data_IF_058120718117
#
_entry.id   IF_058120718117
#
_cell.length_a   1.000
_cell.length_b   1.000
_cell.length_c   1.000
_cell.angle_alpha   90.00
_cell.angle_beta   90.00
_cell.angle_gamma   90.00
#
_symmetry.space_group_name_H-M   'P 1'
#
loop_
_entity.id
_entity.type
_entity.pdbx_description
1 polymer ?
#
# COMPACT_ATOMS: atom_id res chain seq x y z
N UNK A 1 -6.55 18.30 -119.12
CA UNK A 1 -7.20 17.78 -118.22
C UNK A 1 -6.58 18.35 -116.92
N UNK A 2 -8.20 19.28 -116.50
CA UNK A 2 -7.78 20.12 -115.14
C UNK A 2 -7.70 18.52 -114.43
N UNK A 3 -6.78 18.20 -112.95
CA UNK A 3 -6.91 17.99 -112.21
C UNK A 3 -7.43 19.03 -110.69
N UNK A 4 -8.54 18.55 -110.29
CA UNK A 4 -9.48 19.34 -108.96
C UNK A 4 -9.12 19.49 -107.45
N UNK A 5 -8.02 18.75 -107.31
CA UNK A 5 -8.20 18.38 -105.62
C UNK A 5 -6.89 19.15 -104.69
N UNK A 6 -6.61 20.35 -105.05
CA UNK A 6 -5.40 20.82 -103.82
C UNK A 6 -6.53 21.54 -103.38
N UNK A 7 -6.22 21.90 -101.79
CA UNK A 7 -7.07 22.03 -100.68
C UNK A 7 -8.14 20.96 -100.19
N UNK A 8 -7.89 20.50 -99.36
CA UNK A 8 -7.92 20.84 -97.73
C UNK A 8 -7.14 19.85 -96.62
N UNK A 9 -6.02 20.54 -96.61
CA UNK A 9 -5.05 19.53 -95.25
C UNK A 9 -5.32 20.64 -94.24
N UNK A 10 -6.69 19.92 -93.20
CA UNK A 10 -7.05 20.90 -92.31
C UNK A 10 -5.95 20.94 -91.25
N UNK A 11 -5.78 22.21 -90.14
CA UNK A 11 -5.47 22.66 -89.33
C UNK A 11 -5.66 21.92 -88.01
N UNK A 12 -6.58 21.16 -88.12
CA UNK A 12 -7.31 20.43 -86.99
C UNK A 12 -6.39 19.02 -86.25
N UNK A 13 -5.70 18.66 -87.35
CA UNK A 13 -4.77 17.46 -86.56
C UNK A 13 -3.56 17.97 -85.43
N UNK A 14 -3.26 19.10 -85.71
CA UNK A 14 -2.07 19.82 -84.60
C UNK A 14 -3.30 20.69 -84.05
N UNK A 15 -4.00 20.21 -83.74
CA UNK A 15 -4.91 21.31 -82.46
C UNK A 15 -5.18 19.95 -81.33
N UNK A 16 -5.87 18.45 -82.15
CA UNK A 16 -6.44 17.34 -81.25
C UNK A 16 -5.21 16.95 -80.82
N UNK A 17 -3.68 16.62 -81.56
CA UNK A 17 -3.03 16.40 -80.77
C UNK A 17 -1.95 17.36 -79.45
N UNK A 18 -2.56 18.86 -79.71
CA UNK A 18 -1.90 19.28 -78.48
C UNK A 18 -2.72 18.74 -77.28
N UNK A 19 -4.51 19.11 -77.42
CA UNK A 19 -5.01 19.20 -76.64
C UNK A 19 -4.72 17.70 -75.90
N UNK A 20 -4.77 16.50 -76.32
CA UNK A 20 -4.85 15.01 -75.78
C UNK A 20 -3.16 15.13 -74.96
N UNK A 21 -2.15 15.65 -75.52
CA UNK A 21 -0.49 15.47 -74.74
C UNK A 21 -1.06 16.56 -73.55
N UNK A 22 -2.06 17.82 -73.45
CA UNK A 22 -1.61 18.64 -72.21
C UNK A 22 -2.61 18.01 -71.59
N UNK A 23 -3.68 17.41 -71.61
CA UNK A 23 -4.70 16.62 -70.98
C UNK A 23 -4.25 15.20 -70.36
N UNK A 24 -3.46 14.37 -71.04
CA UNK A 24 -2.54 13.38 -70.07
C UNK A 24 -1.42 13.51 -69.64
N UNK A 25 -0.76 14.98 -69.57
CA UNK A 25 0.25 15.81 -69.26
C UNK A 25 -0.66 15.78 -67.86
N UNK A 26 -1.43 16.47 -67.67
CA UNK A 26 -2.62 17.13 -66.21
C UNK A 26 -3.12 16.06 -65.97
N UNK A 27 -3.59 15.26 -66.19
CA UNK A 27 -3.88 13.62 -65.39
C UNK A 27 -2.50 12.88 -64.91
N UNK A 28 -1.22 12.68 -65.31
CA UNK A 28 0.07 12.87 -64.82
C UNK A 28 0.39 13.05 -63.26
N UNK A 29 0.53 14.54 -63.75
CA UNK A 29 0.74 15.74 -62.67
C UNK A 29 -0.28 15.36 -61.88
N UNK A 30 -2.05 15.81 -61.83
CA UNK A 30 -2.80 15.30 -60.90
C UNK A 30 -2.25 13.86 -60.37
N UNK A 31 -2.09 12.60 -60.99
CA UNK A 31 -2.17 11.47 -60.37
C UNK A 31 -0.47 11.32 -58.94
N UNK A 32 0.64 12.27 -60.21
CA UNK A 32 1.44 12.56 -59.11
C UNK A 32 1.62 13.34 -57.70
N UNK A 33 0.61 14.04 -57.81
CA UNK A 33 0.81 15.10 -56.94
C UNK A 33 -0.26 14.42 -55.80
N UNK A 34 -1.17 13.83 -56.72
CA UNK A 34 -1.60 13.22 -55.21
C UNK A 34 -0.78 11.49 -54.87
N UNK A 35 -0.29 10.81 -55.41
CA UNK A 35 0.64 9.77 -55.05
C UNK A 35 1.66 10.46 -54.16
N UNK A 36 2.29 11.42 -54.34
CA UNK A 36 3.27 12.50 -53.55
C UNK A 36 2.31 12.91 -51.84
N UNK A 37 1.33 13.25 -52.14
CA UNK A 37 0.41 13.51 -51.04
C UNK A 37 0.25 12.68 -50.04
N UNK A 38 -0.20 11.31 -50.93
CA UNK A 38 -0.31 10.42 -49.69
C UNK A 38 1.07 9.70 -48.90
N UNK A 39 2.35 9.52 -50.26
CA UNK A 39 3.61 8.78 -49.73
C UNK A 39 4.24 9.85 -48.96
N UNK A 40 3.67 11.70 -48.65
CA UNK A 40 4.06 12.31 -47.86
C UNK A 40 3.31 12.09 -46.37
N UNK A 41 2.21 11.34 -46.55
CA UNK A 41 1.27 11.65 -45.36
C UNK A 41 1.60 10.08 -44.51
N UNK A 42 1.94 9.02 -45.28
CA UNK A 42 2.24 8.08 -44.61
C UNK A 42 3.86 7.87 -43.90
N UNK A 43 4.86 8.74 -44.64
CA UNK A 43 6.42 9.08 -43.89
C UNK A 43 5.51 9.72 -42.56
N UNK A 44 5.02 10.70 -42.92
CA UNK A 44 4.69 11.30 -41.47
C UNK A 44 4.22 11.03 -40.68
N UNK A 45 3.07 10.05 -40.66
CA UNK A 45 2.45 8.69 -40.01
C UNK A 45 3.67 8.30 -39.17
N UNK A 46 4.38 7.05 -39.94
CA UNK A 46 5.25 6.33 -39.69
C UNK A 46 6.57 6.89 -38.83
N UNK A 47 6.80 8.48 -38.63
CA UNK A 47 7.63 9.06 -37.84
C UNK A 47 7.49 9.44 -36.79
N UNK A 48 5.94 9.77 -37.12
CA UNK A 48 4.76 9.78 -35.82
C UNK A 48 4.84 8.99 -34.63
N UNK A 49 4.59 7.85 -35.34
CA UNK A 49 4.85 6.36 -34.22
C UNK A 49 6.02 6.27 -33.54
N UNK A 50 7.01 6.22 -33.87
CA UNK A 50 8.19 5.97 -33.79
C UNK A 50 8.39 6.97 -32.47
N UNK A 51 8.67 8.17 -32.60
CA UNK A 51 8.80 9.00 -31.32
C UNK A 51 8.03 8.75 -30.41
N UNK A 52 6.47 8.37 -30.62
CA UNK A 52 5.39 8.29 -29.06
C UNK A 52 6.29 6.37 -28.26
N UNK A 53 6.42 5.46 -29.63
CA UNK A 53 7.36 4.31 -29.18
C UNK A 53 8.07 4.77 -28.23
N UNK A 54 9.62 4.98 -28.81
CA UNK A 54 10.87 5.53 -27.61
C UNK A 54 10.30 6.51 -26.51
N UNK A 55 9.36 7.25 -26.52
CA UNK A 55 9.10 7.78 -25.56
C UNK A 55 8.61 7.36 -24.19
N UNK A 56 7.73 6.15 -25.07
CA UNK A 56 6.37 4.77 -24.03
C UNK A 56 7.45 3.98 -23.91
N UNK A 57 8.43 3.74 -24.58
CA UNK A 57 8.85 2.98 -24.51
C UNK A 57 10.44 3.05 -23.68
N UNK A 58 10.91 4.20 -23.34
CA UNK A 58 12.31 5.21 -22.66
C UNK A 58 11.02 4.83 -21.07
N UNK A 59 10.04 5.68 -21.05
CA UNK A 59 9.19 5.87 -19.68
C UNK A 59 8.84 4.23 -18.81
N UNK A 60 8.57 3.55 -19.81
CA UNK A 60 8.61 1.78 -19.56
C UNK A 60 9.25 1.08 -19.47
N UNK A 61 10.73 1.15 -19.91
CA UNK A 61 12.04 0.74 -19.47
C UNK A 61 12.70 1.30 -18.24
N UNK A 62 12.65 2.77 -17.78
CA UNK A 62 12.86 2.64 -17.05
C UNK A 62 12.09 2.63 -15.95
N UNK A 63 10.66 2.61 -16.14
CA UNK A 63 9.57 2.18 -14.94
C UNK A 63 10.30 0.81 -14.96
N UNK A 64 10.27 -0.13 -15.61
CA UNK A 64 10.68 -1.41 -15.41
C UNK A 64 11.80 -1.58 -14.72
N UNK A 65 13.30 -0.97 -15.04
CA UNK A 65 14.58 -0.35 -14.66
C UNK A 65 14.13 -0.76 -13.05
N UNK A 66 13.59 0.48 -12.56
CA UNK A 66 13.08 0.83 -11.67
C UNK A 66 12.59 -0.08 -10.94
N UNK A 67 11.52 -0.46 -10.81
CA UNK A 67 10.57 -1.53 -10.50
C UNK A 67 11.78 -3.10 -10.40
N UNK A 68 12.53 -3.13 -11.39
CA UNK A 68 13.33 -4.35 -11.81
C UNK A 68 14.38 -4.33 -10.44
N UNK A 69 14.94 -3.46 -10.46
CA UNK A 69 16.46 -3.10 -9.38
C UNK A 69 15.70 -2.78 -8.04
N UNK A 70 14.56 -2.32 -7.85
CA UNK A 70 13.95 -2.23 -6.94
C UNK A 70 13.18 -3.37 -5.75
N UNK A 71 12.76 -4.54 -6.76
CA UNK A 71 11.88 -5.39 -6.67
C UNK A 71 12.88 -7.02 -6.62
N UNK A 72 13.95 -6.81 -7.53
CA UNK A 72 14.84 -8.49 -7.58
C UNK A 72 16.01 -8.17 -6.89
N UNK A 73 16.23 -6.77 -6.24
CA UNK A 73 17.21 -7.12 -5.28
C UNK A 73 17.00 -7.89 -4.04
N UNK A 74 17.46 -9.24 -3.95
CA UNK A 74 17.04 -10.36 -2.73
C UNK A 74 17.07 -9.93 -1.38
N UNK A 75 15.98 -10.11 -1.12
CA UNK A 75 15.64 -10.00 0.70
C UNK A 75 16.32 -9.85 1.81
N UNK A 76 16.59 -8.61 1.44
CA UNK A 76 16.34 -7.47 2.27
C UNK A 76 15.82 -6.33 1.80
N UNK A 77 14.72 -5.86 2.82
CA UNK A 77 14.04 -4.80 2.80
C UNK A 77 14.23 -3.76 1.87
N UNK A 78 13.09 -3.06 0.83
CA UNK A 78 13.18 -2.47 -0.34
C UNK A 78 13.25 -1.04 0.52
N UNK A 79 14.80 -0.49 1.24
CA UNK A 79 15.05 0.37 1.74
C UNK A 79 14.92 1.96 1.21
N UNK A 80 13.80 2.32 1.02
CA UNK A 80 13.69 4.02 0.86
C UNK A 80 14.70 4.73 1.24
N UNK A 81 16.14 4.64 0.85
CA UNK A 81 17.24 5.26 0.96
C UNK A 81 16.93 6.72 0.51
N UNK A 82 17.17 8.26 1.33
CA UNK A 82 16.84 9.11 0.86
C UNK A 82 17.90 9.71 -0.66
N UNK A 83 18.84 8.96 -0.51
CA UNK A 83 19.58 8.94 -1.93
C UNK A 83 18.95 8.75 -3.16
N UNK A 84 18.09 7.27 -3.35
CA UNK A 84 16.94 7.07 -4.28
C UNK A 84 15.93 8.01 -4.58
N UNK A 85 15.74 8.51 -3.46
CA UNK A 85 14.22 9.24 -3.60
C UNK A 85 15.01 10.78 -3.75
N UNK A 86 15.93 11.13 -3.79
CA UNK A 86 16.47 12.82 -4.48
C UNK A 86 16.98 12.09 -6.01
N UNK A 87 17.18 11.04 -5.86
CA UNK A 87 17.37 10.61 -7.73
C UNK A 87 16.12 10.65 -8.47
N UNK A 88 14.95 10.24 -7.83
CA UNK A 88 13.70 10.02 -8.61
C UNK A 88 12.96 11.52 -8.85
N UNK A 89 13.18 12.39 -7.77
CA UNK A 89 12.84 13.99 -7.56
C UNK A 89 13.81 13.99 -8.81
N UNK A 90 14.46 14.66 -9.01
CA UNK A 90 15.59 14.70 -9.87
C UNK A 90 15.40 14.29 -11.39
N UNK A 91 15.11 13.54 -11.51
CA UNK A 91 14.37 12.89 -12.43
C UNK A 91 13.02 13.53 -13.04
N UNK A 92 11.72 13.52 -12.24
CA UNK A 92 10.77 13.89 -12.31
C UNK A 92 10.97 15.53 -12.57
N UNK A 93 11.98 16.16 -11.89
CA UNK A 93 11.73 17.35 -12.25
C UNK A 93 12.78 17.51 -13.94
N UNK A 94 13.37 16.75 -13.89
CA UNK A 94 13.55 16.82 -15.34
C UNK A 94 12.69 16.62 -16.60
N UNK A 95 11.84 15.60 -16.24
CA UNK A 95 10.39 15.21 -17.34
C UNK A 95 9.64 16.36 -16.94
N UNK A 96 9.02 16.92 -15.84
CA UNK A 96 8.33 18.13 -16.36
C UNK A 96 9.30 18.82 -17.01
N UNK A 97 9.90 19.59 -16.71
CA UNK A 97 11.11 20.30 -17.66
C UNK A 97 10.83 20.16 -19.03
N UNK A 98 11.34 18.87 -19.40
CA UNK A 98 11.06 18.53 -20.63
C UNK A 98 9.78 18.67 -21.34
N UNK A 99 8.52 18.17 -20.51
CA UNK A 99 7.27 18.38 -20.98
C UNK A 99 7.21 19.60 -21.57
N UNK A 100 7.28 20.64 -20.18
CA UNK A 100 7.05 22.58 -20.34
C UNK A 100 7.31 22.67 -21.34
N UNK A 101 8.71 22.58 -21.78
CA UNK A 101 9.39 23.05 -22.98
C UNK A 101 9.04 22.73 -24.47
N UNK A 102 8.46 21.21 -24.36
CA UNK A 102 7.99 20.64 -25.92
C UNK A 102 6.49 20.73 -26.24
N UNK A 103 5.36 20.96 -24.65
CA UNK A 103 4.47 20.78 -24.75
C UNK A 103 3.66 21.76 -25.53
N UNK A 104 4.29 22.80 -26.80
CA UNK A 104 3.35 23.55 -27.66
C UNK A 104 4.03 22.65 -28.49
N UNK A 105 5.41 21.96 -28.87
CA UNK A 105 5.53 21.66 -29.93
C UNK A 105 4.51 19.91 -30.23
N UNK A 106 4.85 19.83 -28.81
CA UNK A 106 3.79 18.37 -29.15
C UNK A 106 2.43 18.62 -29.16
N UNK A 107 1.80 19.49 -28.98
CA UNK A 107 0.42 20.24 -28.99
C UNK A 107 0.07 20.28 -30.52
N UNK A 108 0.82 21.47 -31.33
CA UNK A 108 0.85 21.50 -32.73
C UNK A 108 1.02 20.14 -33.41
N UNK A 109 1.60 18.96 -32.77
CA UNK A 109 2.33 18.16 -34.05
C UNK A 109 1.65 16.50 -33.77
N UNK A 110 0.92 16.82 -32.61
CA UNK A 110 0.43 15.40 -32.05
C UNK A 110 -1.63 15.67 -31.77
N UNK A 111 -1.36 16.71 -31.67
CA UNK A 111 -2.92 16.98 -31.17
C UNK A 111 -3.01 17.41 -29.50
N UNK A 112 -4.19 17.74 -29.28
CA UNK A 112 -5.25 17.73 -27.43
C UNK A 112 -4.67 16.37 -26.76
N UNK A 113 -5.20 15.50 -27.59
CA UNK A 113 -5.25 14.06 -26.64
C UNK A 113 -3.88 13.51 -26.26
N UNK A 114 -2.80 13.27 -26.63
CA UNK A 114 -1.46 12.82 -26.48
C UNK A 114 -0.93 13.66 -25.77
N UNK A 115 -1.12 14.93 -25.86
CA UNK A 115 -0.64 15.81 -24.77
C UNK A 115 -1.21 15.68 -23.20
N UNK A 116 -2.86 15.40 -23.50
CA UNK A 116 -3.37 15.28 -22.19
C UNK A 116 -3.31 14.42 -21.24
N UNK A 117 -2.80 13.23 -22.22
CA UNK A 117 -2.15 11.75 -21.62
C UNK A 117 -0.91 11.75 -21.23
N UNK A 118 0.21 12.35 -21.78
CA UNK A 118 1.02 12.18 -21.29
C UNK A 118 1.14 13.09 -20.04
N UNK A 119 0.13 14.50 -20.18
CA UNK A 119 0.28 15.63 -18.63
C UNK A 119 -0.70 14.45 -17.85
N UNK A 120 -1.28 13.73 -17.74
CA UNK A 120 -1.97 12.73 -16.52
C UNK A 120 -0.83 11.79 -16.27
N UNK A 121 -0.45 11.20 -16.70
CA UNK A 121 1.09 10.02 -16.29
C UNK A 121 2.16 10.96 -15.88
N UNK A 122 2.83 12.39 -15.92
CA UNK A 122 3.42 13.05 -15.33
C UNK A 122 2.55 13.07 -13.61
N UNK A 123 1.66 13.45 -14.15
CA UNK A 123 1.05 13.88 -12.82
C UNK A 123 0.84 12.52 -11.72
N UNK A 124 0.29 11.43 -12.12
CA UNK A 124 0.34 10.12 -11.47
C UNK A 124 1.84 9.89 -10.94
N UNK A 125 2.62 10.50 -11.97
CA UNK A 125 4.08 9.54 -11.23
C UNK A 125 4.63 10.44 -10.16
N UNK A 126 4.34 12.27 -10.10
CA UNK A 126 4.25 12.99 -9.19
C UNK A 126 3.35 12.42 -8.10
N UNK A 127 2.14 12.11 -7.72
CA UNK A 127 1.66 11.40 -6.73
C UNK A 127 2.04 10.28 -5.97
N UNK A 128 2.78 9.47 -7.33
CA UNK A 128 3.69 8.94 -6.36
C UNK A 128 4.78 8.51 -5.88
N UNK A 129 5.77 9.89 -6.23
CA UNK A 129 6.62 10.08 -5.29
C UNK A 129 6.38 10.75 -4.43
N UNK A 130 5.10 12.08 -4.11
CA UNK A 130 4.57 12.70 -3.17
C UNK A 130 4.58 11.22 -1.96
N UNK A 131 3.40 10.55 -2.15
CA UNK A 131 3.38 9.47 -1.26
C UNK A 131 4.34 8.74 -0.86
N UNK A 132 5.43 8.11 -1.48
CA UNK A 132 7.08 7.84 -1.13
C UNK A 132 7.84 8.93 0.00
N UNK A 133 7.65 10.03 -0.77
CA UNK A 133 8.22 10.90 0.01
C UNK A 133 7.76 11.36 1.54
N UNK A 134 6.14 11.29 1.76
CA UNK A 134 5.31 11.71 2.66
C UNK A 134 5.69 10.35 3.75
N UNK A 135 5.52 8.98 3.06
CA UNK A 135 6.33 7.65 3.82
C UNK A 135 7.82 8.03 4.46
N UNK A 136 9.00 8.46 3.84
CA UNK A 136 10.24 8.82 3.67
C UNK A 136 10.25 9.64 4.76
N UNK A 137 9.50 11.37 5.41
CA UNK A 137 9.02 12.30 6.44
C UNK A 137 8.77 11.65 7.58
N UNK A 138 7.85 10.62 7.04
CA UNK A 138 7.18 10.16 8.27
C UNK A 138 7.89 9.61 9.09
N UNK A 139 8.36 8.24 8.33
CA UNK A 139 10.11 7.48 8.93
C UNK A 139 11.07 8.15 9.75
N UNK A 140 11.15 9.06 8.92
CA UNK A 140 12.56 9.91 9.10
C UNK A 140 12.25 11.14 10.01
N UNK A 141 11.13 11.65 9.88
CA UNK A 141 10.77 13.21 10.62
C UNK A 141 10.11 13.13 11.88
N UNK A 142 9.59 11.85 12.25
CA UNK A 142 8.91 11.85 13.66
C UNK A 142 9.91 11.47 14.76
N UNK A 143 11.27 10.56 14.76
CA UNK A 143 12.64 10.42 15.31
C UNK A 143 12.26 12.74 15.67
N UNK A 144 13.00 13.14 15.27
CA UNK A 144 13.50 14.45 15.05
C UNK A 144 12.11 15.59 15.42
N UNK A 145 10.83 15.11 15.12
CA UNK A 145 9.86 16.01 15.84
C UNK A 145 9.75 15.77 17.59
N UNK A 146 9.75 14.45 17.92
CA UNK A 146 10.19 13.98 19.37
C UNK A 146 11.21 14.63 20.15
N UNK A 147 12.46 14.38 19.13
CA UNK A 147 13.74 15.28 19.84
C UNK A 147 13.36 17.03 20.08
N UNK A 148 12.98 17.70 18.89
CA UNK A 148 12.54 18.89 19.24
C UNK A 148 11.27 19.35 20.33
N UNK A 149 10.69 17.78 20.19
CA UNK A 149 9.39 19.01 21.66
C UNK A 149 9.92 18.38 22.86
N UNK A 150 11.15 17.61 23.03
CA UNK A 150 11.53 17.40 24.15
C UNK A 150 12.49 18.49 24.48
N UNK A 151 13.13 19.10 23.65
CA UNK A 151 13.88 19.92 23.86
C UNK A 151 13.03 21.63 24.51
N UNK A 152 12.17 21.70 23.30
CA UNK A 152 11.13 22.64 23.99
C UNK A 152 10.13 22.45 25.54
N UNK A 153 10.21 21.08 26.17
CA UNK A 153 9.83 20.75 27.42
C UNK A 153 11.02 21.24 28.38
N UNK A 154 12.08 21.27 27.76
CA UNK A 154 13.07 21.44 28.92
C UNK A 154 13.42 23.11 28.88
N UNK A 155 13.05 24.33 28.09
CA UNK A 155 12.75 25.77 28.17
C UNK A 155 11.57 26.02 29.00
N UNK A 156 10.97 25.39 29.24
CA UNK A 156 9.32 25.63 29.58
C UNK A 156 9.23 25.53 30.89
N UNK A 157 10.27 24.91 32.40
CA UNK A 157 9.72 25.21 33.89
C UNK A 157 11.10 25.94 34.30
N UNK A 158 10.98 26.75 34.12
CA UNK A 158 11.43 28.09 35.46
C UNK A 158 10.53 28.16 36.23
N UNK A 159 11.21 27.18 37.73
CA UNK A 159 10.23 26.87 39.42
C UNK A 159 10.77 26.50 39.56
N UNK A 160 12.23 27.25 40.38
CA UNK A 160 12.81 26.33 41.65
C UNK A 160 12.76 25.36 42.39
N UNK A 161 13.30 24.60 42.48
CA UNK A 161 13.74 23.41 43.13
C UNK A 161 14.21 23.43 44.45
N UNK A 162 13.31 22.91 45.51
CA UNK A 162 13.84 22.95 46.95
C UNK A 162 14.11 20.94 46.93
N UNK A 163 15.21 21.46 47.85
CA UNK A 163 15.77 20.19 48.20
C UNK A 163 15.51 18.72 49.07
N UNK A 164 15.49 17.67 48.55
CA UNK A 164 15.77 16.21 49.20
C UNK A 164 14.67 15.51 50.15
N UNK A 165 14.16 14.43 50.94
CA UNK A 165 15.61 13.40 50.60
C UNK A 165 14.91 11.95 49.25
N UNK A 166 15.77 11.58 49.15
CA UNK A 166 16.13 10.00 49.14
C UNK A 166 15.74 9.25 49.96
N UNK A 167 15.65 7.91 49.93
CA UNK A 167 15.83 7.14 49.04
C UNK A 167 14.92 6.34 48.80
N UNK A 168 14.41 5.35 47.38
CA UNK A 168 14.61 3.81 47.30
C UNK A 168 14.75 3.44 46.21
N UNK A 169 15.35 2.31 45.25
CA UNK A 169 15.44 2.00 44.28
C UNK A 169 13.47 0.83 43.80
N UNK A 170 13.86 1.65 42.71
CA UNK A 170 12.55 0.94 41.78
C UNK A 170 12.31 1.30 40.86
N UNK A 171 12.99 0.90 39.71
CA UNK A 171 12.69 0.52 38.06
C UNK A 171 11.79 1.22 37.69
N UNK A 172 11.27 2.08 36.85
CA UNK A 172 10.51 2.93 36.24
C UNK A 172 10.33 2.28 34.50
N UNK A 173 9.90 2.08 34.14
CA UNK A 173 9.71 2.13 32.98
C UNK A 173 8.97 2.32 32.72
N UNK A 174 8.94 4.14 32.25
CA UNK A 174 8.02 4.70 31.74
C UNK A 174 7.45 4.29 30.19
N UNK A 175 6.42 3.65 29.92
CA UNK A 175 6.10 2.96 28.76
C UNK A 175 5.12 4.00 28.37
N UNK A 176 5.45 5.47 27.70
CA UNK A 176 4.76 6.20 26.77
C UNK A 176 4.59 5.42 25.65
N UNK A 177 3.24 5.09 25.63
CA UNK A 177 3.17 4.25 24.09
C UNK A 177 3.54 5.14 22.57
N UNK A 178 3.95 4.76 22.00
CA UNK A 178 4.69 5.39 20.84
C UNK A 178 4.25 4.00 19.75
N UNK A 179 3.26 4.36 19.62
CA UNK A 179 2.67 3.01 18.47
C UNK A 179 3.34 2.84 16.92
N UNK A 180 4.56 3.40 17.38
CA UNK A 180 5.68 2.90 15.65
C UNK A 180 6.43 2.07 15.79
N UNK A 181 6.34 1.28 16.79
CA UNK A 181 7.57 0.26 17.41
C UNK A 181 6.83 -1.49 16.93
N UNK A 182 6.39 -1.50 16.18
CA UNK A 182 6.32 -2.97 15.77
C UNK A 182 6.96 -3.34 14.13
N UNK A 183 7.91 -2.99 14.24
CA UNK A 183 8.93 -4.11 13.42
C UNK A 183 10.55 -3.89 13.80
N UNK A 184 11.43 -5.11 13.56
CA UNK A 184 12.96 -4.80 13.84
C UNK A 184 13.48 -5.23 15.00
N UNK A 185 12.59 -5.44 15.80
CA UNK A 185 13.16 -5.89 17.67
C UNK A 185 13.53 -7.54 17.60
N UNK A 186 12.88 -8.34 16.86
CA UNK A 186 12.41 -9.62 17.10
C UNK A 186 13.29 -10.49 16.24
N UNK A 187 13.81 -10.14 15.30
CA UNK A 187 14.79 -10.73 14.40
C UNK A 187 15.67 -11.39 15.23
N UNK A 188 16.45 -10.95 16.22
CA UNK A 188 17.91 -11.10 16.48
C UNK A 188 18.11 -11.77 18.16
N UNK A 189 17.18 -12.70 18.06
CA UNK A 189 17.47 -14.11 19.02
C UNK A 189 17.09 -15.41 18.65
N UNK A 190 18.03 -15.92 17.79
CA UNK A 190 18.06 -16.93 17.00
C UNK A 190 18.54 -17.70 18.30
N UNK A 191 18.39 -18.90 19.07
CA UNK A 191 18.38 -19.06 20.01
C UNK A 191 20.19 -19.96 19.94
N UNK A 192 20.68 -19.71 21.03
CA UNK A 192 22.14 -20.52 21.24
C UNK A 192 21.54 -22.41 21.56
N UNK A 193 21.84 -22.59 20.26
CA UNK A 193 21.93 -24.37 20.62
C UNK A 193 23.23 -24.54 20.32
N UNK A 194 24.22 -24.86 20.93
CA UNK A 194 25.60 -25.39 20.21
C UNK A 194 25.34 -26.80 19.34
N UNK A 195 25.57 -26.65 17.95
CA UNK A 195 25.72 -27.95 17.49
C UNK A 195 26.79 -27.52 16.18
N UNK A 196 27.98 -27.53 15.98
CA UNK A 196 28.62 -27.51 14.84
C UNK A 196 28.37 -28.33 13.73
N UNK A 197 27.60 -28.23 12.60
CA UNK A 197 28.55 -28.66 11.58
C UNK A 197 27.63 -28.13 10.28
N UNK A 198 28.57 -28.20 9.22
CA UNK A 198 28.35 -27.75 8.02
C UNK A 198 27.47 -28.24 7.59
N UNK A 199 26.58 -28.08 6.26
CA UNK A 199 26.31 -28.16 4.76
C UNK A 199 24.96 -27.92 4.47
N UNK A 200 25.13 -26.85 3.28
CA UNK A 200 24.23 -26.46 2.36
C UNK A 200 23.19 -27.92 1.40
N UNK A 201 21.93 -27.51 2.10
CA UNK A 201 20.29 -28.09 1.23
C UNK A 201 20.08 -29.10 1.75
N UNK A 202 18.72 -29.80 0.96
CA UNK A 202 17.96 -29.13 1.09
C UNK A 202 16.36 -29.40 2.15
N UNK A 203 15.89 -27.86 2.37
CA UNK A 203 14.30 -28.04 3.14
C UNK A 203 14.39 -29.78 3.89
N UNK A 204 14.50 -29.14 5.27
CA UNK A 204 14.03 -30.19 6.31
C UNK A 204 12.60 -30.02 6.49
N UNK A 205 12.06 -31.32 5.33
CA UNK A 205 10.54 -32.11 5.71
C UNK A 205 10.26 -33.16 6.33
N UNK A 206 9.80 -32.65 8.00
CA UNK A 206 9.62 -33.78 8.67
C UNK A 206 8.61 -34.71 7.97
N UNK A 207 9.26 -35.76 8.22
CA UNK A 207 8.90 -37.26 7.07
C UNK A 207 7.63 -37.44 7.65
N UNK A 208 6.79 -37.23 8.57
CA UNK A 208 5.60 -37.33 9.12
C UNK A 208 4.51 -36.50 8.94
N UNK A 209 4.94 -35.14 8.20
CA UNK A 209 3.90 -33.93 7.75
C UNK A 209 4.03 -33.85 6.15
N UNK A 210 2.22 -34.05 5.95
CA UNK A 210 1.86 -34.37 4.61
C UNK A 210 1.53 -32.69 4.06
N UNK A 211 2.38 -31.54 4.42
CA UNK A 211 2.20 -30.10 4.29
C UNK A 211 3.67 -29.62 4.45
N UNK A 212 3.78 -28.34 3.74
CA UNK A 212 4.76 -27.50 3.98
C UNK A 212 4.30 -26.05 5.50
N UNK A 213 4.73 -26.45 6.21
CA UNK A 213 4.66 -25.74 7.32
C UNK A 213 5.39 -23.90 6.90
N UNK A 214 4.23 -22.98 7.45
CA UNK A 214 4.59 -21.49 7.33
C UNK A 214 5.11 -21.15 8.53
N UNK A 215 6.46 -21.52 8.38
CA UNK A 215 7.00 -20.99 9.79
C UNK A 215 6.93 -19.52 10.24
N UNK A 216 7.24 -18.18 9.03
CA UNK A 216 7.14 -16.78 9.68
C UNK A 216 5.78 -16.96 9.74
N UNK A 217 4.55 -17.09 9.26
CA UNK A 217 3.49 -17.39 9.83
C UNK A 217 2.82 -17.81 11.38
N UNK A 218 3.51 -19.22 11.64
CA UNK A 218 3.41 -19.52 13.11
C UNK A 218 3.60 -18.70 13.74
N UNK A 219 5.24 -18.47 13.70
CA UNK A 219 6.27 -17.16 14.32
C UNK A 219 5.62 -16.11 14.46
N UNK A 220 4.60 -15.50 13.74
CA UNK A 220 4.13 -14.48 13.62
C UNK A 220 2.88 -14.67 15.03
N UNK A 221 2.04 -15.41 14.34
CA UNK A 221 1.02 -15.81 15.91
C UNK A 221 1.52 -16.59 17.13
N UNK A 222 2.58 -16.82 17.15
CA UNK A 222 3.26 -17.43 18.31
C UNK A 222 3.43 -15.85 19.15
N UNK A 223 4.27 -14.93 18.31
CA UNK A 223 4.70 -13.81 19.53
C UNK A 223 3.06 -13.24 19.43
N UNK A 224 2.21 -12.88 18.81
CA UNK A 224 1.02 -12.27 19.17
C UNK A 224 0.00 -12.96 20.19
N UNK A 225 -0.04 -13.68 20.33
CA UNK A 225 -0.68 -15.09 21.45
C UNK A 225 0.10 -14.80 22.34
N UNK A 226 1.54 -14.80 22.68
CA UNK A 226 2.59 -14.46 24.04
C UNK A 226 2.37 -13.04 24.63
N UNK A 227 2.13 -12.12 23.46
CA UNK A 227 1.60 -10.47 24.06
C UNK A 227 0.03 -10.44 24.89
N UNK A 228 -0.57 -11.05 24.06
CA UNK A 228 -1.83 -11.24 24.87
C UNK A 228 -1.91 -12.05 26.30
N UNK A 229 -1.25 -13.25 26.29
CA UNK A 229 -1.04 -13.74 27.26
C UNK A 229 -0.11 -13.08 28.39
N UNK A 230 0.47 -12.02 28.01
CA UNK A 230 1.73 -11.16 28.64
C UNK A 230 0.73 -10.11 29.38
N UNK A 231 -0.45 -9.58 28.62
CA UNK A 231 -1.28 -8.69 29.10
C UNK A 231 -2.28 -9.26 29.73
N UNK A 232 -2.56 -10.56 30.06
CA UNK A 232 -3.98 -11.31 30.76
C UNK A 232 -4.93 -10.86 29.65
N UNK A 233 -5.28 -10.78 28.72
CA UNK A 233 -6.12 -10.39 27.69
C UNK A 233 -7.32 -11.24 28.45
N UNK A 234 -8.61 -10.55 28.57
CA UNK A 234 -10.10 -11.62 28.73
C UNK A 234 -10.46 -11.97 27.34
N UNK A 235 -9.88 -11.98 26.16
CA UNK A 235 -10.30 -12.33 25.31
C UNK A 235 -9.82 -13.08 24.73
N UNK A 236 -8.76 -13.94 25.40
CA UNK A 236 -8.11 -15.09 25.06
C UNK A 236 -8.56 -16.21 25.84
N UNK A 237 -8.55 -17.50 25.77
CA UNK A 237 -9.20 -18.62 26.61
C UNK A 237 -8.37 -18.78 27.39
N UNK A 238 -8.44 -18.81 28.15
CA UNK A 238 -8.03 -18.85 30.11
C UNK A 238 -7.45 -20.35 30.05
N UNK A 239 -6.28 -20.22 29.34
CA UNK A 239 -5.68 -21.50 29.72
C UNK A 239 -4.36 -20.98 30.16
N UNK A 240 -3.40 -21.79 31.08
CA UNK A 240 -1.94 -21.81 31.90
C UNK A 240 -1.26 -20.83 30.39
N UNK A 241 -0.08 -19.75 30.79
CA UNK A 241 0.84 -19.28 29.68
C UNK A 241 1.29 -20.41 29.23
N UNK A 242 1.14 -19.84 27.47
CA UNK A 242 2.08 -20.77 26.76
C UNK A 242 0.96 -21.99 26.16
N UNK A 243 0.32 -22.63 26.59
CA UNK A 243 -1.01 -23.67 26.54
C UNK A 243 -1.91 -23.08 25.42
N UNK A 244 -2.44 -21.76 25.00
CA UNK A 244 -2.91 -21.68 23.93
C UNK A 244 -2.07 -22.07 22.53
N UNK A 245 -1.08 -21.47 22.33
CA UNK A 245 -0.30 -22.05 21.58
C UNK A 245 0.11 -23.30 21.03
N UNK A 246 0.21 -23.97 22.33
CA UNK A 246 0.49 -25.47 22.10
C UNK A 246 -0.49 -26.47 22.09
N UNK A 247 -1.72 -25.83 22.07
CA UNK A 247 -2.74 -26.25 21.58
C UNK A 247 -3.63 -25.99 19.91
N UNK A 248 -3.52 -25.03 19.52
CA UNK A 248 -3.20 -23.98 18.09
C UNK A 248 -2.20 -24.98 17.23
N UNK A 249 -0.88 -25.31 17.70
CA UNK A 249 0.02 -25.97 17.09
C UNK A 249 0.02 -27.32 16.76
N UNK A 250 -0.90 -28.23 18.22
CA UNK A 250 -1.35 -29.39 17.68
C UNK A 250 -2.23 -29.22 16.30
N UNK A 251 -3.71 -28.57 16.83
CA UNK A 251 -4.47 -28.42 15.82
C UNK A 251 -3.84 -28.54 14.47
N UNK A 252 -3.26 -27.50 13.92
CA UNK A 252 -2.24 -27.00 12.84
C UNK A 252 -1.75 -28.50 12.13
N UNK A 253 -0.94 -29.35 12.85
CA UNK A 253 -0.49 -30.41 13.02
C UNK A 253 -0.63 -31.59 12.53
N UNK A 254 -2.49 -31.58 13.13
CA UNK A 254 -3.20 -32.61 12.72
C UNK A 254 -4.03 -32.55 11.44
N UNK A 255 -3.47 -31.33 10.67
CA UNK A 255 -4.28 -31.07 9.52
C UNK A 255 -4.17 -32.03 8.36
N UNK A 256 -4.73 -33.10 7.71
CA UNK A 256 -4.59 -33.62 7.00
C UNK A 256 -3.77 -33.09 5.15
N UNK A 257 -3.89 -32.56 5.27
CA UNK A 257 -3.38 -31.79 3.81
C UNK A 257 -2.85 -29.84 3.89
N UNK A 258 -2.20 -30.20 2.71
CA UNK A 258 -1.47 -28.26 2.80
C UNK A 258 -2.92 -27.49 2.68
N UNK A 259 -4.11 -27.89 1.94
CA UNK A 259 -5.38 -26.91 2.20
C UNK A 259 -5.97 -26.62 3.37
N UNK A 260 -6.31 -27.92 4.32
CA UNK A 260 -6.76 -27.56 5.26
C UNK A 260 -5.48 -27.34 6.77
N UNK A 261 -4.49 -27.26 6.46
CA UNK A 261 -3.54 -26.29 7.07
C UNK A 261 -3.61 -24.63 6.83
N UNK A 262 -3.67 -24.40 5.58
CA UNK A 262 -3.52 -23.29 5.43
C UNK A 262 -4.95 -22.53 5.61
N UNK A 263 -5.82 -23.41 5.81
CA UNK A 263 -7.41 -22.85 6.09
C UNK A 263 -7.60 -22.55 7.29
N UNK A 264 -6.94 -23.89 8.20
CA UNK A 264 -6.71 -23.13 9.75
C UNK A 264 -6.10 -22.13 10.48
N UNK A 265 -4.42 -22.14 9.59
CA UNK A 265 -3.47 -21.40 10.10
C UNK A 265 -4.52 -19.68 9.23
N UNK A 266 -5.17 -19.77 8.74
CA UNK A 266 -5.49 -18.24 7.99
C UNK A 266 -6.76 -17.96 8.91
N UNK A 267 -7.37 -18.79 9.45
CA UNK A 267 -8.57 -18.65 10.51
C UNK A 267 -8.06 -18.10 12.22
N UNK A 268 -7.02 -18.65 12.11
CA UNK A 268 -6.58 -18.17 13.36
C UNK A 268 -5.74 -17.09 13.48
N UNK A 269 -5.02 -16.65 12.16
CA UNK A 269 -4.46 -15.57 12.03
C UNK A 269 -6.16 -14.18 12.07
N UNK A 270 -7.35 -14.66 11.50
CA UNK A 270 -8.20 -13.40 11.38
C UNK A 270 -8.92 -13.26 12.69
N UNK A 271 -8.86 -14.41 13.55
CA UNK A 271 -9.72 -14.52 14.82
C UNK A 271 -8.90 -14.50 15.76
N UNK A 272 -7.43 -14.16 15.47
CA UNK A 272 -6.37 -13.60 16.70
C UNK A 272 -6.09 -12.14 16.45
N UNK A 273 -6.62 -11.49 15.17
CA UNK A 273 -6.60 -9.84 14.98
C UNK A 273 -7.81 -9.26 15.52
N UNK A 274 -9.37 -10.02 15.78
CA UNK A 274 -10.31 -9.50 16.00
C UNK A 274 -9.84 -9.69 17.86
N UNK A 275 -9.39 -10.77 18.55
CA UNK A 275 -9.15 -10.50 19.88
C UNK A 275 -7.87 -9.41 20.02
N UNK A 276 -6.93 -9.13 19.19
CA UNK A 276 -6.34 -7.97 19.70
C UNK A 276 -7.02 -7.02 19.13
N UNK A 277 -7.68 -6.35 18.76
CA UNK A 277 -8.42 -5.31 18.51
C UNK A 277 -9.55 -5.21 19.87
N UNK A 278 -10.19 -6.24 20.41
CA UNK A 278 -11.01 -6.27 21.35
C UNK A 278 -10.18 -5.81 22.44
N UNK A 279 -8.74 -6.64 22.39
CA UNK A 279 -8.01 -6.80 23.65
C UNK A 279 -7.70 -5.33 24.16
N UNK A 280 -6.76 -4.55 22.61
CA UNK A 280 -6.66 -2.94 23.02
C UNK A 280 -8.17 -2.33 22.78
N UNK A 281 -9.02 -2.20 22.55
CA UNK A 281 -10.37 -1.53 23.04
C UNK A 281 -10.64 -1.54 24.60
N UNK A 282 -10.22 -2.41 25.17
CA UNK A 282 -10.66 -2.93 26.84
C UNK A 282 -9.74 -2.25 27.07
N UNK A 283 -8.35 -2.26 27.16
CA UNK A 283 -7.26 -1.56 27.61
C UNK A 283 -7.42 0.12 27.40
N UNK A 284 -7.86 0.63 26.57
CA UNK A 284 -8.22 2.15 26.11
C UNK A 284 -9.41 2.27 27.05
N UNK A 285 -10.58 1.37 26.96
CA UNK A 285 -12.13 1.88 28.38
C UNK A 285 -11.51 1.26 29.62
N UNK A 286 -10.09 0.99 29.99
CA UNK A 286 -9.89 0.50 31.48
C UNK A 286 -8.96 2.35 31.54
N UNK A 287 -8.18 2.86 30.76
CA UNK A 287 -7.82 3.69 30.60
C UNK A 287 -8.60 5.03 31.11
N UNK A 288 -9.24 5.33 30.62
CA UNK A 288 -10.90 6.05 30.35
C UNK A 288 -11.32 5.86 32.38
N UNK A 289 -11.89 4.73 32.35
CA UNK A 289 -12.17 4.50 33.84
C UNK A 289 -11.04 4.73 34.90
N UNK A 290 -10.20 4.66 34.88
CA UNK A 290 -8.70 4.85 35.69
C UNK A 290 -8.81 6.53 35.31
N UNK A 291 -8.63 7.21 34.32
CA UNK A 291 -9.23 8.61 34.82
C UNK A 291 -10.06 9.17 34.95
N UNK A 292 -11.54 8.56 34.49
CA UNK A 292 -12.65 9.33 35.36
C UNK A 292 -13.34 8.24 36.29
N UNK A 293 -13.04 7.83 37.34
CA UNK A 293 -13.75 7.06 38.03
C UNK A 293 -15.35 7.01 38.64
N UNK A 294 -15.87 8.40 38.20
CA UNK A 294 -17.16 8.66 38.62
C UNK A 294 -18.00 8.08 37.36
N UNK A 295 -17.40 7.39 36.57
CA UNK A 295 -18.19 6.67 35.30
C UNK A 295 -18.23 5.50 35.74
N UNK A 296 -17.51 4.56 36.66
CA UNK A 296 -18.01 3.46 37.10
C UNK A 296 -19.03 3.43 38.11
N UNK A 297 -18.95 4.61 39.42
CA UNK A 297 -19.09 4.78 40.49
C UNK A 297 -21.50 5.41 40.12
N UNK A 298 -21.58 5.95 38.76
CA UNK A 298 -22.62 6.64 38.26
C UNK A 298 -22.72 5.35 37.55
N UNK A 299 -22.63 4.48 37.16
CA UNK A 299 -23.05 2.73 36.44
C UNK A 299 -23.70 1.92 37.08
N UNK A 300 -23.11 1.84 38.30
CA UNK A 300 -23.46 0.61 39.38
C UNK A 300 -22.96 -0.70 38.80
N UNK A 301 -22.42 -1.39 37.72
CA UNK A 301 -21.85 -2.13 37.13
C UNK A 301 -20.54 -2.23 37.40
N UNK A 302 -20.52 -3.75 37.18
CA UNK A 302 -18.60 -4.05 37.10
C UNK A 302 -18.55 -3.79 35.11
N UNK A 303 -17.36 -2.30 35.03
CA UNK A 303 -17.28 -2.15 33.86
C UNK A 303 -16.80 -3.00 32.83
N UNK A 304 -16.02 -4.09 33.32
CA UNK A 304 -15.19 -4.77 33.18
C UNK A 304 -16.18 -6.30 32.49
N UNK A 305 -16.49 -6.33 32.85
CA UNK A 305 -17.85 -7.53 32.73
C UNK A 305 -18.53 -6.95 31.66
N UNK A 306 -19.40 -5.71 32.14
CA UNK A 306 -19.70 -4.90 30.70
C UNK A 306 -19.61 -4.45 30.12
N UNK A 307 -18.26 -4.33 29.47
CA UNK A 307 -17.36 -4.25 27.83
C UNK A 307 -17.28 -6.03 27.22
N UNK A 308 -17.31 -6.97 28.29
CA UNK A 308 -17.21 -7.98 27.77
C UNK A 308 -18.54 -8.63 27.15
N UNK A 309 -19.26 -8.27 27.52
CA UNK A 309 -20.46 -9.12 27.47
C UNK A 309 -21.24 -7.85 26.30
N UNK A 310 -21.06 -6.69 26.39
CA UNK A 310 -21.19 -5.72 25.22
C UNK A 310 -20.71 -6.10 23.71
N UNK A 311 -19.54 -6.73 23.52
CA UNK A 311 -18.67 -7.11 22.77
C UNK A 311 -19.04 -8.46 22.70
N UNK A 312 -19.46 -9.47 23.13
CA UNK A 312 -20.24 -11.01 22.99
C UNK A 312 -21.36 -10.97 22.45
N UNK A 313 -22.31 -9.84 23.22
CA UNK A 313 -23.70 -9.70 22.80
C UNK A 313 -23.75 -9.57 21.35
N UNK A 314 -22.52 -8.53 20.44
CA UNK A 314 -23.00 -8.09 19.21
C UNK A 314 -22.41 -9.08 18.34
N UNK A 315 -21.15 -9.77 19.56
CA UNK A 315 -21.42 -11.40 18.49
C UNK A 315 -22.09 -12.40 18.35
N UNK A 316 -23.09 -12.18 19.03
CA UNK A 316 -24.23 -13.42 19.38
C UNK A 316 -25.74 -13.34 18.36
N UNK A 317 -25.20 -11.61 17.80
CA UNK A 317 -26.23 -10.86 17.31
C UNK A 317 -25.94 -11.22 15.83
N UNK A 318 -24.55 -10.68 15.56
CA UNK A 318 -23.95 -10.97 14.38
C UNK A 318 -24.25 -12.13 13.67
N UNK A 319 -23.63 -13.27 14.66
CA UNK A 319 -24.59 -14.98 14.13
C UNK A 319 -25.85 -15.47 14.08
N UNK A 320 -26.67 -14.92 14.97
CA UNK A 320 -27.95 -14.76 14.70
C UNK A 320 -28.56 -14.32 12.89
N UNK A 321 -28.36 -13.45 13.09
CA UNK A 321 -28.34 -12.07 11.54
C UNK A 321 -27.58 -13.03 10.52
N UNK A 322 -26.47 -13.51 10.46
CA UNK A 322 -25.91 -14.26 9.33
C UNK A 322 -25.73 -15.25 9.54
N UNK A 323 -25.76 -16.18 8.55
CA UNK A 323 -25.77 -17.80 7.97
C UNK A 323 -23.95 -17.86 7.63
N UNK A 324 -23.71 -16.93 7.31
CA UNK A 324 -22.55 -16.69 6.82
C UNK A 324 -20.95 -16.50 7.22
N UNK A 325 -20.40 -17.52 7.51
CA UNK A 325 -19.03 -17.43 8.27
C UNK A 325 -17.96 -16.46 7.99
N UNK A 326 -17.74 -15.93 6.48
CA UNK A 326 -16.85 -15.21 6.49
C UNK A 326 -17.21 -13.45 6.70
N UNK A 327 -18.65 -13.72 6.10
CA UNK A 327 -18.79 -12.25 6.87
C UNK A 327 -18.87 -12.06 8.27
N UNK A 328 -19.87 -12.92 9.06
CA UNK A 328 -19.74 -12.12 10.53
C UNK A 328 -18.18 -12.07 10.96
N UNK A 329 -17.26 -12.36 10.61
CA UNK A 329 -15.75 -12.33 11.24
C UNK A 329 -15.53 -10.88 10.61
N UNK A 330 -15.75 -10.39 9.12
CA UNK A 330 -15.75 -8.93 8.59
C UNK A 330 -16.28 -8.36 9.59
N UNK A 331 -17.54 -7.88 9.77
CA UNK A 331 -18.50 -7.29 10.17
C UNK A 331 -18.35 -7.36 11.78
N UNK A 332 -17.71 -8.30 12.62
CA UNK A 332 -16.84 -7.98 14.12
C UNK A 332 -16.03 -7.31 13.69
N UNK A 333 -15.01 -6.99 13.02
CA UNK A 333 -13.87 -6.61 13.14
C UNK A 333 -13.85 -5.22 12.26
N UNK A 334 -14.90 -4.80 11.83
CA UNK A 334 -15.11 -3.38 11.50
C UNK A 334 -15.58 -2.99 12.51
N UNK A 335 -16.71 -3.35 13.45
CA UNK A 335 -17.20 -3.01 14.88
C UNK A 335 -16.41 -2.83 15.96
N UNK A 336 -15.14 -3.86 16.25
CA UNK A 336 -14.38 -3.45 17.21
C UNK A 336 -13.84 -2.10 16.57
N UNK A 337 -13.37 -2.44 15.19
CA UNK A 337 -12.63 -0.99 14.89
C UNK A 337 -13.26 0.39 15.28
N UNK A 338 -14.56 0.41 15.06
CA UNK A 338 -15.55 1.28 14.86
C UNK A 338 -14.87 1.42 16.54
N UNK A 339 -15.62 1.06 17.84
CA UNK A 339 -15.61 0.86 18.99
C UNK A 339 -13.77 1.68 19.25
N UNK A 340 -13.25 0.99 18.99
CA UNK A 340 -11.66 1.50 18.84
C UNK A 340 -11.77 3.12 18.65
N UNK A 341 -11.84 3.06 17.82
CA UNK A 341 -11.76 4.13 17.02
C UNK A 341 -12.61 5.64 17.87
N UNK A 342 -13.75 5.06 18.21
CA UNK A 342 -14.56 6.27 19.05
C UNK A 342 -13.82 6.75 19.99
N UNK A 343 -13.33 5.53 21.00
CA UNK A 343 -12.66 5.29 22.50
C UNK A 343 -11.78 6.15 22.33
N UNK A 344 -10.51 5.85 21.28
CA UNK A 344 -9.86 6.77 21.16
C UNK A 344 -9.79 8.11 20.76
N UNK A 345 -10.97 9.12 20.29
CA UNK A 345 -11.45 9.96 19.74
C UNK A 345 -11.90 11.13 20.37
N UNK A 346 -13.10 10.08 21.40
CA UNK A 346 -13.79 10.79 21.70
C UNK A 346 -13.84 10.64 23.29
N UNK A 347 -13.12 9.70 24.05
CA UNK A 347 -12.63 9.43 25.43
C UNK A 347 -13.65 8.68 26.25
N UNK A 348 -13.84 9.75 27.57
CA UNK A 348 -15.44 9.20 28.06
C UNK A 348 -16.51 10.06 27.32
N UNK A 349 -16.55 10.46 26.46
CA UNK A 349 -17.55 11.13 25.88
C UNK A 349 -17.93 10.41 24.77
N UNK A 350 -16.74 9.21 24.19
CA UNK A 350 -17.62 7.66 23.17
C UNK A 350 -18.64 7.74 23.77
N UNK A 351 -19.94 7.50 22.43
CA UNK A 351 -21.30 6.82 22.56
C UNK A 351 -20.74 5.39 23.00
N UNK A 352 -19.72 4.47 23.09
CA UNK A 352 -19.33 3.56 23.10
C UNK A 352 -19.05 3.48 24.93
N UNK A 353 -18.68 4.41 25.45
CA UNK A 353 -18.43 4.14 26.65
C UNK A 353 -19.75 4.24 27.87
N UNK A 354 -20.63 5.35 27.16
CA UNK A 354 -22.07 5.06 28.11
C UNK A 354 -22.97 4.04 27.51
N UNK A 355 -22.44 3.63 26.24
CA UNK A 355 -23.60 2.54 26.41
C UNK A 355 -23.00 0.93 26.93
N UNK A 356 -21.94 0.66 27.09
CA UNK A 356 -20.89 -0.18 27.70
C UNK A 356 -21.93 0.02 29.17
N UNK A 357 -21.62 1.28 30.26
CA UNK A 357 -21.85 1.59 30.77
C UNK A 357 -23.35 1.59 31.69
N UNK A 358 -24.21 1.55 30.83
CA UNK A 358 -25.95 1.74 30.58
C UNK A 358 -26.30 3.01 30.98
N UNK A 359 -25.69 4.07 30.49
CA UNK A 359 -25.70 5.46 30.85
C UNK A 359 -26.83 6.03 30.06
N UNK A 360 -27.32 5.26 28.40
CA UNK A 360 -27.97 5.87 27.71
C UNK A 360 -28.56 4.99 27.08
#
# INVERSE_FOLDING_TARGET
MLNPFKYIRSPLRKRLKFSVRTRIRVFFFSVCRSACKERKKKMKFQMRSSYVHFFLRGSLGLGAFFFGYGLVSEREYIMITGTNLVLIGTFLFFLVFFYRRYSLQLYQKFGKGVVLTIYFSVFFLISIYLSFLRIFICGNALPLFVELFSFLGVFGVLGQPLPLPSPSNSSSNSSQARWEAFDMGVLLESGSEEGTTDEGGPSHQDPGIPFTKNLSLEASLKGRVEALEKTKSPFLPQEEQGQYWKSLKKDLYEAPDQSEYNRKLEFENRDLLIREHKNNCFRVFQEILNEHPHLEQDSGLNPQEAFKDFVTDFQDELRAANSGYPQNERDELEFVLEIQKSLTKWGKNSYYVKKILGLI
#
